data_IF_564556153427
#
_entry.id   IF_564556153427
#
_cell.length_a   1.000
_cell.length_b   1.000
_cell.length_c   1.000
_cell.angle_alpha   90.00
_cell.angle_beta   90.00
_cell.angle_gamma   90.00
#
_symmetry.space_group_name_H-M   'P 1'
#
loop_
_entity.id
_entity.type
_entity.pdbx_description
1 polymer ?
#
# COMPACT_ATOMS: atom_id res chain seq x y z
N UNK A 1 2.84 -22.46 -1.04
CA UNK A 1 2.23 -23.88 -0.37
C UNK A 1 2.73 -25.27 -0.44
N UNK A 2 3.89 -25.59 -1.22
CA UNK A 2 4.55 -27.02 -1.24
C UNK A 2 5.42 -26.49 0.11
N UNK A 3 6.23 -25.73 0.06
CA UNK A 3 7.34 -25.43 1.60
C UNK A 3 5.87 -25.76 3.14
N UNK A 4 4.78 -25.01 2.73
CA UNK A 4 4.65 -25.25 3.89
C UNK A 4 3.98 -26.71 4.67
N UNK A 5 3.37 -27.58 3.42
CA UNK A 5 3.11 -28.98 3.59
C UNK A 5 4.20 -29.69 3.73
N UNK A 6 5.09 -29.08 2.88
CA UNK A 6 6.70 -29.96 3.00
C UNK A 6 7.38 -30.06 4.88
N UNK A 7 7.01 -28.90 5.22
CA UNK A 7 7.71 -28.55 7.04
C UNK A 7 6.61 -29.08 7.56
N UNK A 8 5.30 -29.22 7.40
CA UNK A 8 3.92 -29.30 8.07
C UNK A 8 4.62 -31.25 8.27
N UNK A 9 4.61 -31.48 6.60
CA UNK A 9 4.78 -33.19 7.09
C UNK A 9 5.93 -33.72 8.00
N UNK A 10 6.78 -33.31 7.14
CA UNK A 10 8.43 -32.85 8.12
C UNK A 10 8.05 -32.58 9.47
N UNK A 11 7.62 -32.46 10.43
CA UNK A 11 7.32 -32.22 11.63
C UNK A 11 6.15 -33.28 12.31
N UNK A 12 4.99 -33.67 11.84
CA UNK A 12 4.76 -34.57 11.94
C UNK A 12 5.16 -36.01 11.24
N UNK A 13 5.67 -36.42 10.73
CA UNK A 13 6.82 -37.93 10.21
C UNK A 13 7.73 -37.83 11.57
N UNK A 14 8.79 -37.37 12.04
CA UNK A 14 9.79 -37.19 12.90
C UNK A 14 8.86 -36.81 14.04
N UNK A 15 8.06 -36.28 14.42
CA UNK A 15 7.13 -36.73 15.70
C UNK A 15 6.60 -38.00 15.67
N UNK A 16 6.09 -38.36 14.91
CA UNK A 16 5.37 -39.44 15.15
C UNK A 16 6.73 -41.01 15.07
N UNK A 17 8.11 -40.95 14.24
CA UNK A 17 8.93 -41.71 15.11
C UNK A 17 9.57 -41.23 16.11
N UNK A 18 9.32 -40.27 16.52
CA UNK A 18 9.85 -39.96 18.05
C UNK A 18 9.15 -40.71 19.19
N UNK A 19 7.65 -40.64 18.51
CA UNK A 19 6.45 -41.36 19.88
C UNK A 19 6.79 -43.01 19.89
N UNK A 20 6.92 -43.38 18.44
CA UNK A 20 7.30 -44.61 18.13
C UNK A 20 8.13 -45.25 19.23
N UNK A 21 9.71 -44.69 19.24
CA UNK A 21 10.99 -44.75 19.37
C UNK A 21 10.66 -44.85 21.12
N UNK A 22 10.03 -43.69 21.52
CA UNK A 22 9.61 -43.30 23.00
C UNK A 22 8.75 -44.90 23.63
N UNK A 23 7.95 -45.31 22.78
CA UNK A 23 7.48 -46.49 23.59
C UNK A 23 8.28 -47.50 24.21
N UNK A 24 8.05 -48.06 25.74
CA UNK A 24 8.70 -48.99 26.00
C UNK A 24 8.33 -50.15 25.43
N UNK A 25 9.15 -51.24 25.35
CA UNK A 25 9.01 -52.43 24.42
C UNK A 25 10.24 -53.25 25.70
N UNK A 26 9.97 -54.43 26.06
CA UNK A 26 10.74 -55.15 27.28
C UNK A 26 12.47 -55.47 26.74
N UNK A 27 12.51 -55.22 25.81
CA UNK A 27 14.69 -54.64 25.46
C UNK A 27 15.21 -53.82 26.71
N UNK A 28 15.74 -53.88 27.64
CA UNK A 28 16.71 -53.29 28.81
C UNK A 28 17.17 -51.98 28.70
N UNK A 29 17.53 -51.87 27.21
CA UNK A 29 18.27 -51.12 26.77
C UNK A 29 18.21 -50.42 25.51
N UNK A 30 18.42 -49.01 25.66
CA UNK A 30 18.29 -47.77 24.90
C UNK A 30 19.95 -47.95 23.53
N UNK A 31 19.77 -48.15 22.42
CA UNK A 31 20.91 -48.22 22.37
C UNK A 31 21.75 -46.76 22.04
N UNK A 32 22.87 -46.01 22.18
CA UNK A 32 23.35 -44.62 21.88
C UNK A 32 23.12 -44.65 20.44
N UNK A 33 22.56 -45.22 19.58
CA UNK A 33 22.15 -45.09 17.85
C UNK A 33 21.14 -44.64 18.16
N UNK A 34 20.17 -45.11 18.70
CA UNK A 34 18.78 -44.55 19.07
C UNK A 34 18.11 -43.41 19.63
N UNK A 35 19.15 -43.68 20.37
CA UNK A 35 19.67 -41.83 20.95
C UNK A 35 19.75 -40.67 20.09
N UNK A 36 20.50 -41.03 19.74
CA UNK A 36 20.79 -40.01 18.28
C UNK A 36 20.28 -39.65 17.32
N UNK A 37 19.40 -40.94 16.58
CA UNK A 37 18.54 -40.82 15.74
C UNK A 37 17.29 -40.16 16.48
N UNK A 38 17.10 -40.15 17.94
CA UNK A 38 15.95 -38.89 18.19
C UNK A 38 16.50 -37.66 18.04
N UNK A 39 17.78 -37.46 18.31
CA UNK A 39 17.76 -36.14 18.55
C UNK A 39 18.42 -35.45 17.30
N UNK A 40 18.63 -36.13 16.17
CA UNK A 40 18.51 -35.78 14.68
C UNK A 40 16.84 -35.17 14.17
N UNK A 41 16.41 -36.07 14.61
CA UNK A 41 14.30 -35.94 14.21
C UNK A 41 13.85 -34.48 15.04
N UNK A 42 14.04 -34.66 16.13
CA UNK A 42 13.96 -33.62 16.92
C UNK A 42 14.31 -32.33 17.04
N UNK A 43 15.70 -32.03 16.28
CA UNK A 43 16.45 -31.41 15.33
C UNK A 43 16.20 -30.72 13.91
N UNK A 44 15.17 -32.00 13.38
CA UNK A 44 14.99 -31.52 11.92
C UNK A 44 13.53 -30.98 12.49
N UNK A 45 12.64 -31.45 13.59
CA UNK A 45 11.44 -30.62 13.71
C UNK A 45 11.59 -29.46 14.09
N UNK A 46 12.55 -29.04 14.74
CA UNK A 46 13.08 -27.20 15.21
C UNK A 46 13.72 -26.84 13.90
N UNK A 47 14.37 -27.17 13.11
CA UNK A 47 14.23 -26.32 11.60
C UNK A 47 12.66 -26.03 10.85
N UNK A 48 12.53 -27.27 10.41
CA UNK A 48 11.00 -27.16 10.01
C UNK A 48 9.77 -26.18 10.69
N UNK A 49 9.68 -26.05 11.88
CA UNK A 49 9.11 -25.23 12.26
C UNK A 49 9.43 -23.74 12.13
N UNK A 50 11.49 -23.50 12.36
CA UNK A 50 11.84 -22.18 11.69
C UNK A 50 11.31 -21.65 10.87
N UNK A 51 11.18 -22.58 9.88
CA UNK A 51 11.24 -22.56 8.17
C UNK A 51 9.78 -22.02 7.98
N UNK A 52 8.81 -22.87 8.86
CA UNK A 52 7.34 -21.76 9.12
C UNK A 52 6.92 -20.47 9.48
N UNK A 53 8.16 -20.30 10.55
CA UNK A 53 8.34 -18.95 11.49
C UNK A 53 8.68 -17.96 9.56
N UNK A 54 9.66 -17.95 9.71
CA UNK A 54 9.89 -17.67 8.32
C UNK A 54 9.18 -16.88 7.42
N UNK A 55 8.44 -18.24 6.74
CA UNK A 55 7.66 -17.98 6.20
C UNK A 55 6.58 -16.76 5.96
N UNK A 56 6.04 -17.49 7.77
CA UNK A 56 4.87 -16.61 8.33
C UNK A 56 5.62 -15.29 8.28
N UNK A 57 7.01 -15.09 8.35
CA UNK A 57 7.17 -13.37 8.12
C UNK A 57 7.48 -12.88 6.60
N UNK A 58 7.98 -13.47 5.93
CA UNK A 58 7.37 -13.13 4.58
C UNK A 58 6.54 -12.67 3.99
N UNK A 59 5.46 -13.64 4.69
CA UNK A 59 3.94 -13.22 3.75
C UNK A 59 3.34 -12.04 4.60
N UNK A 60 3.70 -11.61 5.89
CA UNK A 60 3.59 -10.32 6.96
C UNK A 60 3.94 -9.46 6.22
N UNK A 61 5.12 -9.29 5.69
CA UNK A 61 5.96 -8.35 4.93
C UNK A 61 5.07 -8.19 3.54
N UNK A 62 5.00 -8.73 2.92
CA UNK A 62 4.40 -8.85 1.41
C UNK A 62 3.27 -8.51 2.07
N UNK A 63 2.14 -8.43 2.59
CA UNK A 63 0.63 -8.03 3.05
C UNK A 63 0.80 -6.85 3.39
N UNK A 64 1.83 -6.20 4.24
CA UNK A 64 2.14 -4.78 4.70
C UNK A 64 2.70 -3.87 3.36
N UNK A 65 3.68 -4.39 2.45
CA UNK A 65 4.04 -3.43 1.59
C UNK A 65 3.31 -3.63 0.19
N UNK A 66 2.21 -4.32 0.12
CA UNK A 66 0.94 -4.79 -0.77
C UNK A 66 -0.09 -3.47 -0.69
N UNK A 67 -0.03 -3.27 0.57
CA UNK A 67 -1.04 -1.94 1.20
C UNK A 67 -0.73 -0.95 1.09
N UNK A 68 1.12 -0.65 1.06
CA UNK A 68 1.29 0.47 0.47
C UNK A 68 1.56 1.14 -0.65
N UNK A 69 1.83 -0.26 -1.55
CA UNK A 69 1.82 0.21 -2.89
C UNK A 69 0.35 0.79 -3.58
N UNK A 70 -0.96 0.10 -3.09
CA UNK A 70 -2.31 0.39 -3.64
C UNK A 70 -2.90 1.80 -2.84
N UNK A 71 -2.49 2.48 -1.61
CA UNK A 71 -2.44 3.48 -1.16
C UNK A 71 -1.61 4.35 -1.70
N UNK A 72 -0.27 4.26 -2.66
CA UNK A 72 0.31 5.25 -3.65
C UNK A 72 -0.39 5.39 -5.01
N UNK A 73 -0.64 4.35 -5.43
CA UNK A 73 -1.58 4.42 -6.34
C UNK A 73 -3.09 5.47 -6.13
N UNK A 74 -3.57 5.28 -5.08
CA UNK A 74 -4.37 5.90 -4.86
C UNK A 74 -3.98 7.48 -4.67
N UNK A 75 -2.97 7.83 -3.91
CA UNK A 75 -2.36 9.31 -3.82
C UNK A 75 -2.51 9.84 -5.07
N UNK A 76 -1.34 9.37 -5.97
CA UNK A 76 -1.23 9.43 -6.93
C UNK A 76 -2.24 10.08 -8.20
N UNK A 77 -3.01 8.98 -8.07
CA UNK A 77 -4.68 9.26 -8.68
C UNK A 77 -4.86 10.67 -7.90
N UNK A 78 -5.36 10.61 -6.90
CA UNK A 78 -5.91 11.69 -6.29
C UNK A 78 -5.13 12.48 -6.40
N UNK A 79 -3.77 13.00 -6.72
CA UNK A 79 -3.37 14.11 -6.85
C UNK A 79 -3.61 14.56 -8.56
N UNK A 80 -3.08 13.81 -9.81
CA UNK A 80 -3.95 14.11 -10.94
C UNK A 80 -4.90 14.69 -10.81
N UNK A 81 -6.47 13.92 -10.30
CA UNK A 81 -7.61 14.58 -10.15
C UNK A 81 -7.88 16.11 -9.38
N UNK A 82 -6.67 16.64 -8.59
CA UNK A 82 -6.93 18.19 -8.01
C UNK A 82 -5.95 18.98 -8.93
N UNK A 83 -4.90 18.30 -9.54
CA UNK A 83 -4.21 18.78 -10.66
C UNK A 83 -4.92 19.36 -11.79
N UNK A 84 -5.74 18.65 -12.35
CA UNK A 84 -6.86 18.42 -13.04
C UNK A 84 -7.77 19.37 -12.59
N UNK A 85 -8.34 19.27 -11.61
CA UNK A 85 -9.95 20.47 -11.04
C UNK A 85 -9.17 21.89 -10.80
N UNK A 86 -7.84 21.62 -10.59
CA UNK A 86 -7.38 23.40 -10.39
C UNK A 86 -7.08 23.85 -11.45
N UNK A 87 -6.50 23.50 -12.60
CA UNK A 87 -5.84 23.73 -14.44
C UNK A 87 -7.16 24.15 -14.53
N UNK A 88 -8.94 23.29 -14.54
CA UNK A 88 -9.99 23.82 -15.14
C UNK A 88 -10.68 24.89 -14.24
N UNK A 89 -10.11 24.93 -12.69
CA UNK A 89 -10.25 26.33 -12.34
C UNK A 89 -9.94 27.80 -12.44
N UNK A 90 -8.51 27.65 -12.64
CA UNK A 90 -8.07 28.68 -12.95
C UNK A 90 -8.20 29.20 -14.55
N UNK A 91 -8.16 28.40 -15.38
CA UNK A 91 -9.22 28.44 -16.84
C UNK A 91 -10.24 29.42 -16.74
N UNK A 92 -11.41 28.90 -16.15
CA UNK A 92 -12.46 29.13 -15.80
C UNK A 92 -12.73 30.87 -15.18
N UNK A 93 -11.81 30.72 -14.01
CA UNK A 93 -11.58 32.26 -13.46
C UNK A 93 -10.86 32.98 -14.86
N UNK A 94 -9.99 32.97 -15.00
CA UNK A 94 -9.28 33.63 -16.23
C UNK A 94 -9.85 34.08 -17.27
N UNK A 95 -11.59 33.12 -17.35
CA UNK A 95 -12.65 33.58 -18.49
C UNK A 95 -13.68 34.86 -17.95
N UNK A 96 -13.50 33.97 -17.22
CA UNK A 96 -14.35 35.39 -16.32
C UNK A 96 -13.98 36.75 -15.72
N UNK A 97 -12.46 36.93 -15.35
CA UNK A 97 -12.06 37.86 -16.05
C UNK A 97 -11.95 38.51 -16.86
N UNK A 98 -11.36 38.00 -17.96
CA UNK A 98 -11.54 38.34 -19.06
C UNK A 98 -12.90 39.16 -19.68
N UNK A 99 -14.04 38.88 -19.06
CA UNK A 99 -15.48 39.03 -19.55
C UNK A 99 -16.17 40.13 -18.70
N UNK A 100 -15.56 40.17 -17.10
CA UNK A 100 -15.57 40.99 -16.64
C UNK A 100 -14.76 42.40 -16.84
N UNK A 101 -13.73 42.16 -17.18
CA UNK A 101 -12.56 43.41 -17.68
C UNK A 101 -13.04 44.08 -19.21
N UNK A 102 -14.40 43.22 -20.35
CA UNK A 102 -14.92 43.40 -21.32
C UNK A 102 -15.29 44.50 -20.62
N UNK A 103 -16.63 44.13 -20.00
CA UNK A 103 -18.24 44.64 -19.71
C UNK A 103 -17.49 45.95 -18.75
N UNK A 104 -16.92 45.93 -17.62
CA UNK A 104 -16.33 47.08 -17.47
C UNK A 104 -15.67 48.14 -18.27
N UNK A 105 -14.88 47.53 -19.43
CA UNK A 105 -14.51 48.90 -20.43
C UNK A 105 -15.66 49.44 -21.74
N UNK A 106 -16.80 48.51 -21.79
CA UNK A 106 -17.94 48.60 -22.22
C UNK A 106 -18.65 49.74 -21.81
N UNK A 107 -18.88 49.40 -20.16
CA UNK A 107 -19.33 50.89 -19.30
C UNK A 107 -18.58 51.56 -19.40
N UNK A 108 -17.14 52.12 -19.25
CA UNK A 108 -16.44 52.75 -19.26
C UNK A 108 -16.96 54.06 -20.30
N UNK A 109 -16.46 53.43 -21.82
CA UNK A 109 -17.12 53.97 -22.89
C UNK A 109 -18.15 54.75 -22.87
N UNK A 110 -19.58 53.60 -22.35
CA UNK A 110 -20.37 54.27 -22.85
C UNK A 110 -20.35 55.73 -21.72
N UNK A 111 -20.10 55.81 -20.32
CA UNK A 111 -19.93 56.66 -19.49
C UNK A 111 -18.89 57.54 -19.96
N UNK A 112 -18.50 57.80 -20.33
CA UNK A 112 -17.44 58.76 -21.60
C UNK A 112 -18.29 59.20 -22.74
N UNK A 113 -18.71 58.70 -23.60
CA UNK A 113 -19.26 59.03 -24.60
C UNK A 113 -20.92 59.31 -24.57
N UNK A 114 -21.06 59.67 -23.19
CA UNK A 114 -22.76 60.26 -22.84
C UNK A 114 -22.40 61.74 -22.89
N UNK A 115 -23.02 62.20 -23.06
CA UNK A 115 -23.00 64.06 -23.58
C UNK A 115 -22.81 64.66 -22.65
N UNK A 116 -23.29 64.06 -21.20
CA UNK A 116 -23.44 65.19 -19.96
C UNK A 116 -21.74 65.54 -19.89
N UNK A 117 -20.86 65.14 -20.38
CA UNK A 117 -19.24 65.63 -20.08
C UNK A 117 -18.93 66.57 -21.52
N UNK A 118 -19.37 67.09 -22.42
CA UNK A 118 -19.63 67.87 -23.64
C UNK A 118 -19.82 69.10 -23.13
N UNK A 119 -20.93 69.17 -22.39
CA UNK A 119 -21.90 70.43 -21.68
C UNK A 119 -20.64 70.79 -20.46
N UNK A 120 -20.01 70.34 -19.32
CA UNK A 120 -19.26 70.54 -18.47
C UNK A 120 -17.84 71.06 -18.96
N UNK A 121 -17.21 70.75 -19.78
CA UNK A 121 -16.10 71.55 -20.52
C UNK A 121 -15.90 72.55 -21.32
N UNK A 122 -17.11 72.88 -21.73
CA UNK A 122 -17.22 74.37 -22.75
C UNK A 122 -18.14 75.35 -21.79
N UNK A 123 -17.48 76.08 -20.66
CA UNK A 123 -18.04 77.27 -20.30
C UNK A 123 -16.57 77.73 -19.92
N UNK A 124 -16.57 79.41 -20.38
CA UNK A 124 -15.00 79.61 -19.75
C UNK A 124 -15.33 80.89 -18.46
#
# INVERSE_FOLDING_TARGET
MVRVETDIANIVDNFTHLVNAARINDTPVRNSQEACTMDMRASRMAQAADSLLKLVSELKQTAIFSGFASLNDHVDQRIGEFTQLAEKTDSLLARVGEEAAASLKELETHYYSSAQRTTQTLEP
#
